data_IF_378830962791
#
_entry.id   IF_378830962791
#
_cell.length_a   1.000
_cell.length_b   1.000
_cell.length_c   1.000
_cell.angle_alpha   90.00
_cell.angle_beta   90.00
_cell.angle_gamma   90.00
#
_symmetry.space_group_name_H-M   'P 1'
#
loop_
_entity.id
_entity.type
_entity.pdbx_description
1 polymer ?
#
# COMPACT_ATOMS: atom_id res chain seq x y z
N UNK A 1 -20.52 -36.27 7.14
CA UNK A 1 -20.45 -34.97 6.35
C UNK A 1 -20.71 -33.65 7.55
N UNK A 2 -21.59 -34.07 8.11
CA UNK A 2 -21.95 -33.37 9.34
C UNK A 2 -21.52 -33.23 10.50
N UNK A 3 -20.17 -34.23 10.84
CA UNK A 3 -19.08 -34.03 12.10
C UNK A 3 -18.11 -33.15 11.09
N UNK A 4 -18.06 -33.03 9.83
CA UNK A 4 -16.83 -32.39 9.24
C UNK A 4 -16.62 -30.82 9.05
N UNK A 5 -18.88 -30.29 9.09
CA UNK A 5 -18.66 -28.93 8.70
C UNK A 5 -18.65 -28.65 10.08
N UNK A 6 -18.87 -28.97 11.47
CA UNK A 6 -19.33 -28.80 12.44
C UNK A 6 -18.04 -28.91 13.30
N UNK A 7 -16.75 -29.27 12.86
CA UNK A 7 -15.41 -29.14 13.22
C UNK A 7 -14.99 -28.01 12.68
N UNK A 8 -14.95 -27.81 11.31
CA UNK A 8 -14.95 -26.38 10.40
C UNK A 8 -15.37 -24.98 11.02
N UNK A 9 -16.63 -25.32 11.44
CA UNK A 9 -16.94 -24.02 11.80
C UNK A 9 -16.33 -24.45 13.32
N UNK A 10 -16.00 -24.28 14.41
CA UNK A 10 -15.38 -24.33 15.51
C UNK A 10 -14.28 -23.72 15.04
N UNK A 11 -13.51 -24.42 14.15
CA UNK A 11 -12.03 -23.64 13.69
C UNK A 11 -11.86 -22.52 13.08
N UNK A 12 -12.82 -22.38 12.36
CA UNK A 12 -13.00 -20.68 12.08
C UNK A 12 -13.23 -19.72 12.64
N UNK A 13 -14.22 -20.25 14.08
CA UNK A 13 -14.52 -19.30 15.15
C UNK A 13 -13.00 -18.79 15.67
N UNK A 14 -12.41 -20.09 16.28
CA UNK A 14 -11.14 -19.73 16.92
C UNK A 14 -9.97 -19.15 15.95
N UNK A 15 -10.07 -19.19 14.76
CA UNK A 15 -9.20 -18.28 14.30
C UNK A 15 -9.92 -16.90 13.93
N UNK A 16 -10.99 -16.75 14.00
CA UNK A 16 -11.47 -15.32 13.76
C UNK A 16 -11.24 -14.33 15.21
N UNK A 17 -11.84 -15.03 16.05
CA UNK A 17 -11.16 -14.56 17.36
C UNK A 17 -10.10 -14.20 17.75
N UNK A 18 -9.09 -15.01 17.68
CA UNK A 18 -7.41 -14.83 17.71
C UNK A 18 -7.39 -13.66 16.55
N UNK A 19 -7.90 -13.77 15.41
CA UNK A 19 -7.46 -12.77 14.73
C UNK A 19 -7.79 -11.39 15.04
N UNK A 20 -9.11 -11.29 15.21
CA UNK A 20 -10.26 -9.85 16.02
C UNK A 20 -9.40 -9.56 16.80
N UNK A 21 -9.03 -10.10 18.28
CA UNK A 21 -7.79 -9.35 19.00
C UNK A 21 -6.45 -9.11 18.68
N UNK A 22 -6.15 -10.16 18.07
CA UNK A 22 -4.21 -8.98 17.67
C UNK A 22 -4.62 -8.44 16.32
N UNK A 23 -5.90 -8.16 15.79
CA UNK A 23 -6.53 -7.62 14.18
C UNK A 23 -7.04 -5.78 15.26
N UNK A 24 -7.21 -6.12 16.63
CA UNK A 24 -7.94 -4.98 17.23
C UNK A 24 -6.53 -3.77 18.15
N UNK A 25 -5.69 -4.87 18.81
CA UNK A 25 -4.28 -4.34 18.66
C UNK A 25 -2.65 -3.56 17.91
N UNK A 26 -3.25 -4.19 16.89
CA UNK A 26 -2.77 -3.72 15.21
C UNK A 26 -3.52 -3.08 14.26
N UNK A 27 -4.72 -2.65 14.50
CA UNK A 27 -5.03 -1.84 14.21
C UNK A 27 -4.84 -0.42 14.73
N UNK A 28 -5.38 -0.53 16.51
CA UNK A 28 -4.50 0.84 17.18
C UNK A 28 -3.05 1.27 16.68
N UNK A 29 -2.04 -0.09 16.57
CA UNK A 29 -0.35 1.03 16.48
C UNK A 29 -0.91 1.09 14.74
N UNK A 30 -1.39 0.55 14.00
CA UNK A 30 -1.60 1.36 12.59
C UNK A 30 -2.05 2.58 13.01
N UNK A 31 -2.86 2.76 13.33
CA UNK A 31 -3.59 4.05 13.33
C UNK A 31 -2.87 4.90 13.86
N UNK A 32 -2.51 4.70 14.70
CA UNK A 32 -1.67 6.00 15.50
C UNK A 32 -0.32 6.04 14.98
N UNK A 33 0.36 5.25 14.19
CA UNK A 33 1.19 6.03 13.02
C UNK A 33 0.83 6.31 12.15
N UNK A 34 -0.68 6.16 12.07
CA UNK A 34 -1.36 6.84 10.47
C UNK A 34 -1.67 8.31 10.60
N UNK A 35 -1.97 8.37 12.15
CA UNK A 35 -1.97 9.99 12.90
C UNK A 35 -0.97 10.53 12.84
N UNK A 36 0.17 9.84 13.78
CA UNK A 36 1.17 10.91 13.54
C UNK A 36 2.16 11.23 12.26
N UNK A 37 2.23 10.32 10.98
CA UNK A 37 2.52 10.49 9.89
C UNK A 37 1.52 11.73 9.13
N UNK A 38 0.04 11.84 9.66
CA UNK A 38 -1.00 12.63 8.92
C UNK A 38 -0.43 13.91 9.51
N UNK A 39 -0.27 14.04 10.99
CA UNK A 39 0.25 15.49 11.44
C UNK A 39 1.40 15.79 10.90
N UNK A 40 2.62 14.86 11.02
CA UNK A 40 3.74 15.75 10.30
C UNK A 40 3.82 15.56 9.20
N UNK A 41 3.10 15.60 8.09
CA UNK A 41 2.40 16.16 7.10
C UNK A 41 1.63 17.83 6.95
N UNK A 42 0.71 17.33 7.82
CA UNK A 42 0.23 18.85 7.97
C UNK A 42 1.03 19.85 8.65
N UNK A 43 2.04 19.40 9.57
CA UNK A 43 2.79 20.21 9.72
C UNK A 43 3.91 20.96 9.02
N UNK A 44 4.24 19.91 8.03
CA UNK A 44 5.62 20.33 6.74
C UNK A 44 4.55 21.21 6.05
N UNK A 45 3.72 21.10 5.37
CA UNK A 45 2.78 21.43 4.87
C UNK A 45 1.89 23.21 4.92
N UNK A 46 1.68 22.80 6.60
CA UNK A 46 1.39 24.71 7.15
C UNK A 46 2.36 25.34 6.90
N UNK A 47 3.72 24.74 7.58
CA UNK A 47 5.31 25.63 7.31
C UNK A 47 5.34 26.33 5.68
N UNK A 48 4.82 25.47 4.86
CA UNK A 48 5.05 26.01 3.07
C UNK A 48 3.65 26.52 2.42
N UNK A 49 3.31 28.00 2.90
CA UNK A 49 2.35 28.45 2.34
C UNK A 49 1.49 28.20 0.82
N UNK A 50 2.43 27.71 -0.26
CA UNK A 50 1.72 27.03 -1.64
C UNK A 50 1.06 25.28 -1.31
N UNK A 51 1.06 25.02 -0.26
CA UNK A 51 0.14 23.66 -0.34
C UNK A 51 -1.34 23.85 -0.35
N UNK A 52 -2.24 24.79 0.17
CA UNK A 52 -3.66 24.58 0.50
C UNK A 52 -4.03 24.75 -0.81
N UNK A 53 -3.59 25.44 -1.79
CA UNK A 53 -4.15 25.84 -2.72
C UNK A 53 -4.15 24.49 -4.17
N UNK A 54 -3.38 23.57 -3.57
CA UNK A 54 -3.14 22.50 -4.47
C UNK A 54 -3.99 21.54 -4.26
N UNK A 55 -3.95 21.16 -2.59
CA UNK A 55 -5.00 20.15 -2.13
C UNK A 55 -6.97 20.67 -2.61
N UNK A 56 -6.89 21.50 -2.32
CA UNK A 56 -8.87 21.84 -2.98
C UNK A 56 -8.81 21.93 -4.02
N UNK A 57 -7.84 22.28 -5.24
CA UNK A 57 -8.14 21.96 -6.62
C UNK A 57 -8.10 20.56 -6.57
N UNK A 58 -7.54 19.49 -6.08
CA UNK A 58 -7.39 18.10 -6.47
C UNK A 58 -8.46 17.53 -5.67
N UNK A 59 -9.24 17.89 -4.68
CA UNK A 59 -10.15 17.52 -4.36
C UNK A 59 -11.59 17.72 -5.13
N UNK A 60 -11.74 18.63 -5.68
CA UNK A 60 -12.95 19.03 -6.69
C UNK A 60 -12.57 18.67 -7.76
N UNK A 61 -11.73 18.07 -8.40
CA UNK A 61 -11.31 17.48 -9.47
C UNK A 61 -11.88 15.61 -9.18
N UNK A 62 -11.37 15.40 -7.77
CA UNK A 62 -11.97 14.08 -7.91
C UNK A 62 -13.50 14.02 -7.53
N UNK A 63 -14.06 14.72 -7.43
CA UNK A 63 -15.43 14.63 -6.79
C UNK A 63 -16.64 14.73 -7.93
N UNK A 64 -15.79 15.17 -9.08
CA UNK A 64 -16.83 15.44 -10.43
C UNK A 64 -16.74 14.20 -11.34
N UNK A 65 -15.72 13.06 -11.38
CA UNK A 65 -16.11 12.73 -12.15
C UNK A 65 -16.37 10.97 -11.63
N UNK A 66 -17.04 9.89 -12.38
CA UNK A 66 -16.94 8.77 -12.60
C UNK A 66 -16.12 7.41 -12.27
N UNK A 67 -14.59 8.06 -11.92
CA UNK A 67 -13.19 7.92 -11.92
C UNK A 67 -12.71 8.86 -11.10
N UNK A 68 -12.75 8.79 -9.77
CA UNK A 68 -11.99 10.11 -8.99
C UNK A 68 -10.06 10.09 -9.36
N UNK A 69 -9.68 8.92 -9.18
CA UNK A 69 -8.61 8.39 -9.14
C UNK A 69 -7.90 9.50 -10.72
N UNK A 70 -9.09 8.40 -11.69
CA UNK A 70 -8.38 8.91 -12.89
C UNK A 70 -8.18 10.12 -13.36
N UNK A 71 -9.14 11.47 -13.08
CA UNK A 71 -9.60 12.51 -13.24
C UNK A 71 -8.22 13.37 -12.55
N UNK A 72 -7.97 12.58 -11.25
CA UNK A 72 -6.54 13.53 -10.80
C UNK A 72 -5.29 13.52 -11.57
N UNK A 73 -4.89 12.08 -12.20
CA UNK A 73 -4.31 11.23 -12.75
C UNK A 73 -4.21 12.49 -13.64
N UNK A 74 -4.93 12.40 -15.12
CA UNK A 74 -5.19 13.26 -15.70
C UNK A 74 -5.10 14.60 -16.16
N UNK A 75 -5.66 15.23 -14.97
CA UNK A 75 -5.86 16.81 -14.36
C UNK A 75 -3.95 17.35 -14.56
N UNK A 76 -3.27 16.29 -13.45
CA UNK A 76 -2.01 16.41 -13.10
C UNK A 76 -0.92 16.37 -14.36
N UNK A 77 -0.74 14.85 -14.85
CA UNK A 77 -0.22 14.39 -16.54
C UNK A 77 -0.73 16.11 -17.20
N UNK A 78 -1.76 16.49 -17.32
CA UNK A 78 -2.64 17.52 -18.42
C UNK A 78 -1.40 18.79 -18.01
N UNK A 79 -1.34 18.99 -16.89
CA UNK A 79 -0.93 20.46 -15.89
C UNK A 79 1.00 20.16 -16.28
N UNK A 80 1.67 19.28 -16.50
CA UNK A 80 2.66 19.59 -16.81
C UNK A 80 2.79 19.90 -18.04
N UNK A 81 4.58 20.74 -18.19
CA UNK A 81 5.02 21.11 -19.21
C UNK A 81 5.73 20.15 -20.18
N UNK A 82 5.58 19.83 -21.53
CA UNK A 82 6.22 19.12 -22.25
C UNK A 82 7.56 18.25 -21.63
N UNK A 83 8.39 19.02 -20.98
CA UNK A 83 9.53 18.27 -20.93
C UNK A 83 9.29 17.17 -19.38
N UNK A 84 8.54 17.89 -18.76
CA UNK A 84 7.96 17.06 -17.38
C UNK A 84 7.16 15.69 -17.94
N UNK A 85 6.18 15.86 -18.92
CA UNK A 85 5.98 14.72 -19.67
C UNK A 85 7.04 13.68 -19.42
N UNK A 86 7.93 14.30 -20.49
CA UNK A 86 8.95 12.97 -20.89
C UNK A 86 9.57 12.43 -19.62
N UNK A 87 9.78 13.95 -18.69
CA UNK A 87 10.77 12.87 -17.35
C UNK A 87 10.03 11.87 -16.68
N UNK A 88 8.74 12.24 -16.57
CA UNK A 88 7.67 11.03 -16.20
C UNK A 88 7.41 9.59 -16.54
N UNK A 89 7.09 10.04 -18.07
CA UNK A 89 7.65 8.77 -18.78
C UNK A 89 8.69 8.05 -18.67
N UNK A 90 10.10 8.80 -18.82
CA UNK A 90 11.00 8.02 -18.66
C UNK A 90 11.07 7.49 -17.20
N UNK A 91 10.70 7.98 -16.27
CA UNK A 91 10.37 7.09 -14.87
C UNK A 91 9.65 6.21 -14.48
N UNK A 92 8.57 5.68 -14.94
CA UNK A 92 7.74 5.00 -15.50
C UNK A 92 7.98 3.52 -16.36
N UNK A 93 9.15 4.52 -17.28
CA UNK A 93 9.66 3.59 -18.20
C UNK A 93 10.87 2.32 -16.79
N UNK A 94 11.39 3.38 -16.02
CA UNK A 94 12.44 3.10 -15.08
C UNK A 94 12.04 2.15 -13.95
N UNK A 95 10.80 2.65 -13.82
CA UNK A 95 9.71 1.92 -12.61
C UNK A 95 9.51 1.02 -13.31
N UNK A 96 9.11 0.64 -14.52
CA UNK A 96 8.60 -0.45 -15.06
C UNK A 96 9.78 -1.90 -15.28
N UNK A 97 11.04 -0.81 -15.86
CA UNK A 97 11.86 -1.71 -15.87
C UNK A 97 12.40 -2.83 -14.19
N UNK A 98 12.40 -1.30 -13.34
CA UNK A 98 12.69 -1.97 -11.45
C UNK A 98 12.00 -2.81 -10.85
N UNK A 99 10.60 -2.92 -11.52
CA UNK A 99 9.22 -3.38 -10.81
C UNK A 99 9.63 -5.24 -10.70
N UNK A 100 9.67 -5.69 -12.27
CA UNK A 100 10.16 -6.87 -12.45
C UNK A 100 11.00 -7.68 -11.67
N UNK A 101 12.15 -6.19 -12.26
CA UNK A 101 13.47 -6.72 -10.54
C UNK A 101 12.75 -6.42 -9.24
N UNK A 102 12.23 -5.94 -8.71
CA UNK A 102 11.71 -6.00 -7.31
C UNK A 102 11.01 -7.48 -7.31
N UNK A 103 10.16 -7.51 -8.20
CA UNK A 103 9.28 -9.23 -8.09
C UNK A 103 10.44 -10.24 -7.71
N UNK A 104 11.29 -10.12 -9.00
CA UNK A 104 12.38 -11.25 -8.93
C UNK A 104 13.05 -11.42 -7.59
N UNK A 105 13.84 -10.42 -7.39
CA UNK A 105 14.16 -10.01 -5.93
C UNK A 105 13.40 -10.87 -4.43
N UNK A 106 12.27 -10.27 -4.92
CA UNK A 106 11.03 -10.58 -4.41
C UNK A 106 10.77 -12.52 -3.92
N UNK A 107 10.60 -13.13 -4.94
CA UNK A 107 10.87 -14.18 -5.07
C UNK A 107 12.04 -15.24 -4.45
N UNK A 108 13.01 -14.93 -5.50
CA UNK A 108 14.39 -14.92 -4.98
C UNK A 108 14.68 -15.09 -3.19
N UNK A 109 14.55 -14.17 -2.41
CA UNK A 109 14.41 -13.50 -1.05
C UNK A 109 13.31 -15.04 -0.44
N UNK A 110 12.08 -15.26 -0.69
CA UNK A 110 11.30 -16.28 -0.83
C UNK A 110 12.44 -17.82 -0.66
N UNK A 111 12.62 -18.06 -2.11
CA UNK A 111 13.35 -19.51 -2.13
C UNK A 111 14.29 -19.33 -1.60
N UNK A 112 15.21 -18.45 -1.00
CA UNK A 112 16.64 -18.61 -0.36
C UNK A 112 15.81 -18.82 1.32
N UNK A 113 15.04 -17.83 1.55
CA UNK A 113 14.56 -18.30 3.31
C UNK A 113 13.69 -19.70 3.12
N UNK A 114 12.91 -20.34 1.95
CA UNK A 114 12.39 -21.98 2.09
C UNK A 114 13.39 -22.60 2.39
N UNK A 115 14.62 -22.57 1.49
CA UNK A 115 15.67 -23.67 0.91
C UNK A 115 16.88 -23.20 3.10
N UNK A 116 16.74 -21.94 3.41
CA UNK A 116 17.10 -21.70 4.59
C UNK A 116 16.46 -22.45 5.65
N UNK A 117 15.00 -22.79 5.82
CA UNK A 117 14.06 -23.40 6.52
C UNK A 117 14.68 -24.88 6.49
N UNK A 118 14.20 -25.50 5.25
CA UNK A 118 14.73 -26.38 4.95
C UNK A 118 16.07 -27.30 5.29
N UNK A 119 17.11 -26.66 5.30
CA UNK A 119 18.49 -26.63 5.41
C UNK A 119 18.24 -26.98 7.11
N UNK A 120 17.67 -25.85 7.93
CA UNK A 120 17.29 -25.83 9.67
C UNK A 120 16.44 -26.34 10.02
N UNK A 121 15.26 -27.45 8.67
CA UNK A 121 14.79 -28.17 9.81
C UNK A 121 15.79 -29.79 10.04
N UNK A 122 16.77 -30.19 8.68
CA UNK A 122 17.40 -31.24 8.24
C UNK A 122 18.49 -30.99 9.39
N UNK A 123 18.80 -29.74 9.70
CA UNK A 123 20.15 -29.88 10.77
C UNK A 123 19.88 -29.95 12.29
N UNK A 124 18.14 -29.65 12.74
CA UNK A 124 17.51 -29.73 13.77
C UNK A 124 17.45 -31.52 13.82
#
# INVERSE_FOLDING_TARGET
>A
MEVVSEWLKNHAHRLVDAVRDRGATMAQNIRQKFQDWMDTLVDAIAHNDAGMGAGIAAVRAALTGKNPVWAAIKALVSGLSGKAKVALVLLLVLGLVLAPVLVVVLLLVLVVAALVAAVRAASA
#
